data_IF_435910889475
#
_entry.id   IF_435910889475
#
_cell.length_a   1.000
_cell.length_b   1.000
_cell.length_c   1.000
_cell.angle_alpha   90.00
_cell.angle_beta   90.00
_cell.angle_gamma   90.00
#
_symmetry.space_group_name_H-M   'P 1'
#
loop_
_entity.id
_entity.type
_entity.pdbx_description
1 polymer ?
#
# COMPACT_ATOMS: atom_id res chain seq x y z
N UNK A 1 12.82 -42.18 1.76
CA UNK A 1 13.89 -41.75 1.12
C UNK A 1 13.46 -41.71 -0.30
N UNK A 2 13.26 -40.46 -0.75
CA UNK A 2 13.16 -40.25 -2.54
C UNK A 2 13.70 -38.64 -2.34
N UNK A 3 15.14 -38.85 -2.95
CA UNK A 3 16.23 -37.98 -3.35
C UNK A 3 15.48 -36.65 -4.08
N UNK A 4 15.82 -35.23 -4.25
CA UNK A 4 16.15 -34.42 -5.47
C UNK A 4 15.20 -34.45 -6.67
N UNK A 5 14.63 -33.14 -6.95
CA UNK A 5 14.69 -32.28 -7.75
C UNK A 5 13.89 -30.81 -7.21
N UNK A 6 14.97 -29.81 -6.88
CA UNK A 6 15.63 -29.03 -8.00
C UNK A 6 14.99 -27.44 -8.55
N UNK A 7 15.61 -26.82 -8.31
CA UNK A 7 15.63 -25.24 -8.59
C UNK A 7 16.71 -24.49 -8.91
N UNK A 8 17.54 -24.78 -9.89
CA UNK A 8 18.67 -24.42 -9.73
C UNK A 8 18.60 -22.65 -10.75
N UNK A 9 18.54 -21.83 -10.04
CA UNK A 9 18.60 -20.56 -10.22
C UNK A 9 19.27 -19.54 -9.99
N UNK A 10 20.28 -19.59 -10.09
CA UNK A 10 21.15 -18.31 -10.02
C UNK A 10 22.73 -19.06 -9.60
N UNK A 11 23.35 -19.38 -10.74
CA UNK A 11 24.87 -19.94 -10.88
C UNK A 11 26.10 -18.80 -10.76
N UNK A 12 27.02 -19.36 -10.29
CA UNK A 12 27.71 -18.84 -9.02
C UNK A 12 28.71 -17.18 -10.33
N UNK A 13 28.74 -16.19 -9.89
CA UNK A 13 29.51 -15.13 -10.43
C UNK A 13 30.16 -14.88 -10.79
N UNK A 14 31.29 -14.36 -11.71
CA UNK A 14 32.36 -14.08 -12.23
C UNK A 14 32.42 -12.62 -12.01
N UNK A 15 32.91 -11.85 -10.86
CA UNK A 15 33.67 -10.62 -10.67
C UNK A 15 34.58 -9.95 -10.11
N UNK A 16 35.30 -9.11 -10.93
CA UNK A 16 36.40 -8.81 -10.58
C UNK A 16 36.31 -7.42 -9.68
N UNK A 17 37.46 -7.02 -8.88
CA UNK A 17 37.37 -5.71 -7.96
C UNK A 17 37.24 -4.44 -8.87
N UNK A 18 37.48 -4.58 -9.78
CA UNK A 18 37.08 -3.71 -11.16
C UNK A 18 35.87 -3.68 -11.46
N UNK A 19 35.06 -4.83 -11.80
CA UNK A 19 33.83 -4.54 -11.75
C UNK A 19 32.98 -4.55 -10.19
N UNK A 20 33.20 -4.83 -9.34
CA UNK A 20 32.99 -3.83 -7.99
C UNK A 20 32.89 -2.69 -7.77
N UNK A 21 33.70 -1.94 -7.78
CA UNK A 21 34.16 -0.55 -8.34
C UNK A 21 33.11 -0.24 -9.72
N UNK A 22 33.36 -0.89 -10.63
CA UNK A 22 32.49 -0.10 -11.67
C UNK A 22 31.11 -0.44 -11.43
N UNK A 23 30.55 -1.47 -10.83
CA UNK A 23 28.87 -1.78 -10.42
C UNK A 23 28.61 -1.56 -9.69
N UNK A 24 29.32 -1.75 -8.36
CA UNK A 24 28.84 -1.17 -6.71
C UNK A 24 29.45 0.12 -6.05
N UNK A 25 30.05 0.41 -6.96
CA UNK A 25 30.75 1.77 -7.00
C UNK A 25 31.58 1.78 -5.47
N UNK A 26 32.48 0.95 -5.55
CA UNK A 26 34.01 0.95 -4.92
C UNK A 26 35.28 2.35 -4.97
N UNK A 27 35.34 2.69 -3.76
CA UNK A 27 35.83 3.71 -4.35
C UNK A 27 37.42 3.66 -4.94
N UNK A 28 37.89 2.58 -4.48
CA UNK A 28 39.49 1.74 -5.23
C UNK A 28 39.35 0.65 -5.38
N UNK A 29 39.97 -0.06 -5.53
CA UNK A 29 40.30 -1.88 -5.70
C UNK A 29 40.80 -1.87 -4.52
N UNK A 30 41.38 -1.41 -3.58
CA UNK A 30 41.49 -1.86 -1.84
C UNK A 30 39.92 -2.18 -1.00
N UNK A 31 39.19 -0.93 -1.59
CA UNK A 31 37.98 -0.97 -1.14
C UNK A 31 36.98 -1.90 -1.38
N UNK A 32 37.49 -2.22 -2.71
CA UNK A 32 36.24 -3.58 -3.43
C UNK A 32 36.90 -4.83 -3.29
N UNK A 33 38.40 -4.76 -2.91
CA UNK A 33 38.70 -5.86 -1.92
C UNK A 33 38.16 -6.11 -0.37
N UNK A 34 38.17 -5.00 0.37
CA UNK A 34 37.45 -4.93 1.97
C UNK A 34 36.06 -5.36 1.48
N UNK A 35 35.40 -5.34 0.52
CA UNK A 35 34.26 -5.51 0.43
C UNK A 35 33.74 -7.02 0.41
N UNK A 36 34.69 -7.27 -0.63
CA UNK A 36 34.34 -8.73 -1.10
C UNK A 36 34.60 -9.48 0.72
N UNK A 37 35.79 -9.20 1.23
CA UNK A 37 36.62 -9.87 2.24
C UNK A 37 35.61 -10.13 3.54
N UNK A 38 34.77 -8.39 3.68
CA UNK A 38 33.76 -8.54 4.63
C UNK A 38 33.03 -9.52 3.85
N UNK A 39 32.04 -9.45 3.02
CA UNK A 39 31.23 -10.39 2.58
C UNK A 39 31.31 -12.11 2.78
N UNK A 40 32.51 -12.48 2.57
CA UNK A 40 32.67 -13.75 3.08
C UNK A 40 33.47 -13.88 4.41
N UNK A 41 34.21 -12.60 5.08
CA UNK A 41 33.87 -13.40 6.88
C UNK A 41 32.50 -13.12 7.01
N UNK A 42 31.47 -12.61 6.76
CA UNK A 42 29.77 -12.40 6.94
C UNK A 42 29.43 -13.64 6.63
N UNK A 43 30.23 -14.55 5.87
CA UNK A 43 29.43 -15.75 5.31
C UNK A 43 28.23 -15.66 4.20
N UNK A 44 28.25 -14.42 3.52
CA UNK A 44 26.87 -14.25 2.51
C UNK A 44 27.11 -14.79 0.99
N UNK A 45 28.85 -14.37 1.05
CA UNK A 45 29.57 -14.96 -0.43
C UNK A 45 30.33 -16.43 0.14
N UNK A 46 30.58 -17.12 -0.83
CA UNK A 46 31.85 -17.98 -0.59
C UNK A 46 32.53 -18.23 -2.41
N UNK A 47 34.04 -18.21 -2.32
CA UNK A 47 34.54 -18.29 -2.77
C UNK A 47 34.27 -19.76 -3.68
N UNK A 48 34.08 -19.94 -5.19
CA UNK A 48 34.53 -21.45 -5.71
C UNK A 48 35.39 -21.55 -6.42
N UNK A 49 35.92 -22.49 -7.21
CA UNK A 49 37.03 -22.57 -8.77
C UNK A 49 36.65 -21.52 -9.33
N UNK A 50 37.61 -21.23 -10.01
CA UNK A 50 37.48 -20.40 -11.66
C UNK A 50 36.98 -19.27 -11.02
N UNK A 51 37.84 -19.12 -10.27
CA UNK A 51 37.73 -17.73 -9.25
C UNK A 51 36.72 -16.78 -9.75
N UNK A 52 35.38 -17.10 -8.89
CA UNK A 52 33.82 -16.77 -8.81
C UNK A 52 33.58 -17.11 -7.47
N UNK A 53 32.46 -16.48 -7.15
CA UNK A 53 31.74 -15.98 -5.89
C UNK A 53 30.30 -16.60 -6.14
N UNK A 54 29.87 -17.15 -5.05
CA UNK A 54 28.51 -18.10 -5.18
C UNK A 54 27.79 -17.35 -3.71
N UNK A 55 26.71 -16.90 -4.00
CA UNK A 55 26.09 -16.72 -2.59
C UNK A 55 25.64 -17.65 -1.69
N UNK A 56 25.97 -17.48 -0.57
CA UNK A 56 25.26 -18.84 0.03
C UNK A 56 24.01 -18.67 0.76
N UNK A 57 23.38 -19.90 1.04
CA UNK A 57 21.63 -19.91 1.54
C UNK A 57 21.61 -19.15 2.42
N UNK A 58 22.70 -17.94 3.50
CA UNK A 58 22.20 -17.48 4.66
C UNK A 58 22.38 -15.86 3.86
N UNK A 59 23.10 -15.61 2.39
CA UNK A 59 22.86 -14.84 1.72
C UNK A 59 21.45 -14.26 1.38
N UNK A 60 21.05 -15.77 0.43
CA UNK A 60 19.59 -15.73 -0.03
C UNK A 60 18.86 -15.65 0.58
N UNK A 61 18.76 -16.11 2.19
CA UNK A 61 17.56 -15.63 3.37
C UNK A 61 17.73 -14.11 3.33
N UNK A 62 19.28 -13.60 3.50
CA UNK A 62 19.62 -12.35 3.74
C UNK A 62 18.46 -11.39 2.35
N UNK A 63 18.81 -11.93 0.99
CA UNK A 63 18.06 -11.29 0.18
C UNK A 63 16.31 -11.23 0.02
N UNK A 64 15.95 -12.39 -0.10
CA UNK A 64 14.71 -12.56 0.26
C UNK A 64 14.65 -12.44 1.14
N UNK A 65 14.91 -11.59 2.48
CA UNK A 65 14.24 -10.68 3.90
C UNK A 65 14.83 -8.93 3.55
N UNK A 66 15.33 -8.86 1.94
CA UNK A 66 16.04 -7.27 2.02
C UNK A 66 15.05 -7.01 0.77
N UNK A 67 14.65 -7.78 -0.06
CA UNK A 67 13.14 -7.03 -0.78
C UNK A 67 13.27 -5.49 0.84
N UNK A 68 13.01 -3.89 -0.02
CA UNK A 68 12.93 -3.43 0.34
C UNK A 68 11.86 -3.22 1.96
N UNK A 69 12.80 -3.62 2.61
CA UNK A 69 12.08 -3.46 4.66
C UNK A 69 11.55 -2.52 4.10
N UNK A 70 10.09 -2.22 4.08
CA UNK A 70 8.98 -1.54 4.12
C UNK A 70 8.89 -0.90 5.42
N UNK A 71 9.19 0.31 5.63
CA UNK A 71 10.21 0.72 6.89
C UNK A 71 8.64 0.35 7.91
N UNK A 72 9.18 -0.95 9.02
CA UNK A 72 8.31 -1.29 9.92
C UNK A 72 7.09 -0.96 9.75
N UNK A 73 6.35 -1.61 8.91
CA UNK A 73 4.64 -1.17 9.07
C UNK A 73 4.57 -1.55 10.16
N UNK A 74 3.83 -0.49 11.04
CA UNK A 74 3.20 -1.09 12.26
C UNK A 74 2.07 -0.82 11.52
N UNK A 75 1.18 -2.15 11.77
CA UNK A 75 0.15 -2.28 11.34
C UNK A 75 -0.69 -1.86 10.69
N UNK A 76 -0.97 -0.98 9.85
CA UNK A 76 -1.79 0.29 10.18
C UNK A 76 -3.54 0.49 10.23
N UNK A 77 -3.66 -0.91 10.41
CA UNK A 77 -5.09 -1.50 10.20
C UNK A 77 -5.68 -1.75 8.94
N UNK A 78 -6.54 -2.02 8.66
CA UNK A 78 -7.79 -1.74 7.34
C UNK A 78 -8.03 -0.21 7.49
N UNK A 79 -8.21 0.49 6.11
CA UNK A 79 -9.17 1.35 6.41
C UNK A 79 -10.34 1.46 6.29
N UNK A 80 -10.79 0.15 5.54
CA UNK A 80 -12.22 -0.46 5.28
C UNK A 80 -11.72 -1.96 5.88
N UNK A 81 -12.79 -2.12 7.19
CA UNK A 81 -12.64 -3.32 7.42
C UNK A 81 -13.03 -4.31 6.22
N UNK A 82 -12.30 -5.62 6.21
CA UNK A 82 -12.45 -6.40 5.41
C UNK A 82 -13.80 -7.44 5.44
N UNK A 83 -14.36 -7.43 6.22
CA UNK A 83 -16.27 -7.87 6.51
C UNK A 83 -16.75 -6.80 6.71
N UNK A 84 -16.54 -5.30 6.27
CA UNK A 84 -17.50 -4.80 5.51
C UNK A 84 -17.55 -5.13 4.08
N UNK A 85 -16.07 -5.00 3.39
CA UNK A 85 -15.81 -5.21 1.66
C UNK A 85 -16.43 -6.64 1.69
N UNK A 86 -16.46 -8.01 2.50
CA UNK A 86 -16.83 -9.31 2.45
C UNK A 86 -18.89 -9.09 2.53
N UNK A 87 -18.98 -8.28 3.06
CA UNK A 87 -20.52 -8.45 3.26
C UNK A 87 -21.02 -7.49 2.00
N UNK A 88 -20.20 -6.45 1.12
CA UNK A 88 -20.53 -6.00 0.10
C UNK A 88 -20.42 -6.55 -1.03
N UNK A 89 -19.76 -7.82 -1.17
CA UNK A 89 -19.37 -8.73 -2.08
C UNK A 89 -21.01 -9.90 -1.57
N UNK A 90 -21.44 -10.31 -0.83
CA UNK A 90 -22.57 -11.35 -0.55
C UNK A 90 -23.74 -10.32 -1.23
N UNK A 91 -23.84 -8.83 -1.00
CA UNK A 91 -24.74 -8.50 -1.74
C UNK A 91 -25.46 -8.90 -3.42
N UNK A 92 -26.62 -9.78 -3.92
CA UNK A 92 -26.20 -10.17 -4.75
C UNK A 92 -27.59 -9.06 -4.85
N UNK A 93 -28.49 -8.30 -4.44
CA UNK A 93 -29.96 -8.03 -5.16
C UNK A 93 -29.37 -6.41 -5.65
N UNK A 94 -29.18 -6.60 -7.15
CA UNK A 94 -30.43 -5.88 -8.12
C UNK A 94 -30.55 -4.63 -8.45
N UNK A 95 -30.31 -3.47 -7.87
CA UNK A 95 -30.17 -2.38 -8.20
C UNK A 95 -28.95 -1.77 -8.46
N UNK A 96 -27.92 -1.86 -8.19
CA UNK A 96 -26.65 -1.29 -8.33
C UNK A 96 -25.46 -2.51 -8.63
N UNK A 97 -24.69 -2.29 -9.40
CA UNK A 97 -23.23 -3.52 -9.45
C UNK A 97 -21.96 -2.69 -8.77
N UNK A 98 -21.88 -3.46 -7.71
CA UNK A 98 -20.96 -2.82 -6.45
C UNK A 98 -19.39 -3.14 -6.58
N UNK A 99 -19.02 -3.48 -8.39
CA UNK A 99 -17.61 -4.30 -8.23
C UNK A 99 -16.60 -3.43 -8.33
N UNK A 100 -17.03 -1.93 -8.65
CA UNK A 100 -16.18 -0.86 -8.65
C UNK A 100 -16.13 -0.70 -7.41
N UNK A 101 -17.41 -0.59 -6.62
CA UNK A 101 -17.17 0.16 -5.09
C UNK A 101 -15.86 -0.97 -4.29
N UNK A 102 -16.54 -1.94 -4.41
CA UNK A 102 -15.84 -3.11 -3.71
C UNK A 102 -13.72 -3.24 -4.64
N UNK A 103 -13.95 -3.04 -5.69
CA UNK A 103 -12.62 -2.84 -5.81
C UNK A 103 -11.56 -1.45 -5.11
N UNK A 104 -12.29 -0.38 -5.25
CA UNK A 104 -11.91 0.77 -4.46
C UNK A 104 -12.01 0.63 -3.09
N UNK A 105 -12.41 0.09 -2.47
CA UNK A 105 -12.34 -0.25 -1.08
C UNK A 105 -11.15 -1.38 -0.92
N UNK A 106 -10.81 -2.58 -1.80
CA UNK A 106 -9.46 -3.16 -1.71
C UNK A 106 -8.33 -2.12 -2.14
N UNK A 107 -8.38 -1.05 -2.98
CA UNK A 107 -7.43 -0.46 -3.58
C UNK A 107 -6.81 0.93 -2.32
N UNK A 108 -7.77 1.53 -1.71
CA UNK A 108 -7.82 1.94 -0.75
C UNK A 108 -6.85 1.59 0.34
N UNK A 109 -7.22 -0.10 1.07
CA UNK A 109 -6.88 -0.65 2.16
C UNK A 109 -4.58 -0.60 1.69
N UNK A 110 -4.70 -0.79 -0.01
CA UNK A 110 -3.10 -1.03 -0.03
C UNK A 110 -2.67 -0.15 -0.28
N UNK A 111 -3.38 1.38 -0.43
CA UNK A 111 -2.70 2.69 -0.34
C UNK A 111 -2.45 2.93 0.85
N UNK A 112 -3.51 2.87 1.91
CA UNK A 112 -3.38 2.81 3.41
C UNK A 112 -2.30 2.22 3.77
N UNK A 113 -1.91 1.01 3.84
CA UNK A 113 -0.89 -0.16 4.59
C UNK A 113 0.27 0.32 3.70
N UNK A 114 0.59 0.90 2.32
CA UNK A 114 1.62 1.46 2.06
C UNK A 114 2.10 2.59 2.09
N UNK A 115 1.73 3.45 3.17
CA UNK A 115 1.51 5.13 3.38
C UNK A 115 1.09 5.89 2.28
N UNK A 116 0.58 5.28 0.95
CA UNK A 116 0.27 6.36 0.10
C UNK A 116 -0.86 7.15 0.51
N UNK A 117 -0.17 8.39 1.53
CA UNK A 117 -1.50 9.57 1.87
C UNK A 117 -2.23 10.05 0.76
N UNK A 118 -1.51 10.67 -0.64
CA UNK A 118 -2.00 10.83 -1.48
C UNK A 118 -3.43 10.01 -2.28
N UNK A 119 -2.60 9.07 -2.72
CA UNK A 119 -3.67 8.19 -3.01
C UNK A 119 -5.10 7.64 -2.33
N UNK A 120 -4.69 7.65 -0.71
CA UNK A 120 -5.73 8.09 0.02
C UNK A 120 -6.80 8.73 0.20
N UNK A 121 -6.38 10.02 0.02
CA UNK A 121 -7.62 11.15 0.09
C UNK A 121 -8.31 11.13 -1.22
N UNK A 122 -7.56 10.22 -2.15
CA UNK A 122 -8.05 10.52 -3.59
C UNK A 122 -8.96 9.71 -3.66
N UNK A 123 -8.60 8.21 -3.41
CA UNK A 123 -9.67 7.23 -3.44
C UNK A 123 -10.87 7.68 -2.01
N UNK A 124 -10.76 7.76 -1.12
CA UNK A 124 -11.80 8.32 -0.22
C UNK A 124 -12.67 9.05 -1.05
N UNK A 125 -12.08 10.19 -1.61
CA UNK A 125 -12.80 11.22 -2.01
C UNK A 125 -13.64 10.63 -3.53
N UNK A 126 -12.81 9.51 -4.18
CA UNK A 126 -13.72 8.98 -5.57
C UNK A 126 -14.65 8.02 -4.70
N UNK A 127 -14.63 7.27 -3.42
CA UNK A 127 -15.46 5.89 -3.00
C UNK A 127 -17.02 7.53 -2.62
N UNK A 128 -16.85 8.50 -2.03
CA UNK A 128 -17.65 9.42 -1.23
C UNK A 128 -18.54 10.07 -2.67
N UNK A 129 -18.14 10.15 -3.75
CA UNK A 129 -18.09 10.67 -5.02
C UNK A 129 -19.31 9.55 -5.42
N UNK A 130 -19.05 8.16 -5.47
CA UNK A 130 -19.31 6.96 -5.92
C UNK A 130 -20.70 6.59 -5.44
N UNK A 131 -20.66 7.10 -4.01
CA UNK A 131 -22.04 6.40 -3.06
C UNK A 131 -23.27 6.71 -3.22
N UNK A 132 -23.00 8.41 -3.79
CA UNK A 132 -24.77 9.25 -3.61
C UNK A 132 -25.98 8.53 -3.95
N UNK A 133 -26.02 7.67 -5.41
CA UNK A 133 -26.90 7.21 -5.80
C UNK A 133 -27.65 5.36 -5.02
N UNK A 134 -27.18 4.76 -4.51
CA UNK A 134 -27.63 3.91 -3.23
C UNK A 134 -28.33 4.73 -2.29
N UNK A 135 -27.86 6.21 -2.03
CA UNK A 135 -29.22 7.16 -1.22
C UNK A 135 -30.21 7.39 -1.69
N UNK A 136 -30.04 7.43 -2.73
CA UNK A 136 -31.32 7.80 -3.80
C UNK A 136 -31.04 9.78 -3.92
N UNK A 137 -29.69 9.80 -3.66
CA UNK A 137 -28.99 11.45 -4.07
C UNK A 137 -28.21 11.76 -5.37
N UNK A 138 -27.78 12.67 -5.75
CA UNK A 138 -26.99 13.20 -6.37
C UNK A 138 -25.61 13.53 -6.09
N UNK A 139 -25.30 13.76 -4.71
CA UNK A 139 -24.18 14.43 -3.96
C UNK A 139 -24.58 14.00 -2.89
N UNK A 140 -22.85 13.88 -2.50
CA UNK A 140 -22.96 13.13 -0.97
C UNK A 140 -23.00 14.36 0.19
N UNK A 141 -23.76 15.72 -0.11
CA UNK A 141 -24.00 16.80 0.95
C UNK A 141 -25.42 16.56 0.87
N UNK A 142 -26.03 16.13 -0.20
CA UNK A 142 -27.80 15.72 0.21
C UNK A 142 -27.81 14.31 0.35
N UNK A 143 -27.10 13.93 0.93
CA UNK A 143 -26.91 12.12 1.47
C UNK A 143 -26.65 12.97 2.77
N UNK A 144 -25.82 13.33 3.45
CA UNK A 144 -25.51 13.96 4.32
C UNK A 144 -26.97 14.86 5.40
N UNK A 145 -27.97 15.24 4.35
CA UNK A 145 -28.92 16.16 4.69
C UNK A 145 -29.91 15.47 5.06
N UNK A 146 -30.19 14.64 4.75
CA UNK A 146 -31.31 13.74 4.90
C UNK A 146 -30.94 12.32 5.71
N UNK A 147 -29.99 12.16 5.93
CA UNK A 147 -29.94 11.32 7.53
C UNK A 147 -30.45 11.82 8.51
N UNK A 148 -31.23 11.37 9.28
CA UNK A 148 -31.90 11.87 10.23
C UNK A 148 -31.42 11.48 11.87
N UNK A 149 -30.56 10.84 11.85
CA UNK A 149 -30.09 10.07 12.56
C UNK A 149 -28.26 11.03 12.95
N UNK A 150 -28.27 11.82 13.78
CA UNK A 150 -27.34 12.83 14.58
C UNK A 150 -26.17 12.52 14.29
N UNK A 151 -25.77 11.55 15.02
CA UNK A 151 -24.56 10.52 15.33
C UNK A 151 -23.72 10.13 13.60
N UNK A 152 -24.78 9.41 12.94
CA UNK A 152 -24.21 9.28 11.59
C UNK A 152 -23.93 10.77 10.77
N UNK A 153 -25.15 11.71 10.81
CA UNK A 153 -24.85 12.87 9.98
C UNK A 153 -23.72 13.63 10.44
N UNK A 154 -23.35 13.44 11.80
CA UNK A 154 -22.01 14.14 12.72
C UNK A 154 -20.72 13.61 11.81
N UNK A 155 -20.57 12.12 11.24
CA UNK A 155 -19.55 11.27 10.45
C UNK A 155 -19.80 11.78 9.26
N UNK A 156 -21.16 12.19 8.57
CA UNK A 156 -20.61 11.89 7.24
C UNK A 156 -20.42 13.75 6.76
N UNK A 157 -21.26 14.47 8.20
CA UNK A 157 -20.51 16.09 7.90
C UNK A 157 -18.80 16.00 7.68
N UNK A 158 -17.87 15.29 8.72
CA UNK A 158 -16.36 15.20 8.77
C UNK A 158 -15.94 15.44 7.49
N UNK A 159 -16.67 13.75 6.93
CA UNK A 159 -16.57 13.34 5.04
C UNK A 159 -16.36 14.91 4.44
N UNK A 160 -17.91 14.89 4.87
CA UNK A 160 -17.95 15.95 3.47
C UNK A 160 -17.06 17.22 3.31
N UNK A 161 -17.03 17.76 4.27
CA UNK A 161 -16.18 18.72 5.15
C UNK A 161 -14.66 18.53 4.21
N UNK A 162 -14.20 18.24 5.34
CA UNK A 162 -12.67 17.88 5.59
C UNK A 162 -12.24 17.01 4.69
N UNK A 163 -12.83 15.25 4.51
CA UNK A 163 -11.72 14.79 3.16
C UNK A 163 -11.64 15.57 1.89
N UNK A 164 -12.42 16.44 1.46
CA UNK A 164 -12.86 17.56 0.39
C UNK A 164 -11.82 17.95 0.16
N UNK A 165 -11.88 18.83 1.10
CA UNK A 165 -10.64 19.82 1.05
C UNK A 165 -9.34 19.53 0.62
N UNK A 166 -9.24 18.39 1.58
CA UNK A 166 -8.15 17.21 1.35
C UNK A 166 -7.29 16.69 0.20
N UNK A 167 -8.51 16.33 -0.43
CA UNK A 167 -8.60 15.46 -1.38
C UNK A 167 -8.82 16.55 -2.85
N UNK A 168 -9.02 17.70 -2.41
CA UNK A 168 -9.03 18.59 -3.86
C UNK A 168 -7.80 19.37 -3.62
N UNK A 169 -6.92 19.55 -2.46
CA UNK A 169 -5.56 20.07 -2.74
C UNK A 169 -4.95 18.76 -3.05
N UNK A 170 -5.20 17.61 -2.97
CA UNK A 170 -4.07 16.24 -3.69
C UNK A 170 -4.30 16.09 -4.96
N UNK A 171 -5.64 16.87 -5.47
CA UNK A 171 -5.61 15.91 -6.77
C UNK A 171 -5.14 17.99 -7.60
N UNK A 172 -6.10 18.85 -7.31
CA UNK A 172 -5.48 20.27 -8.05
C UNK A 172 -4.58 21.27 -7.94
N UNK A 173 -4.06 20.88 -6.32
CA UNK A 173 -2.45 21.87 -6.45
C UNK A 173 -1.79 21.61 -7.61
N UNK A 174 -1.40 22.84 -8.00
CA UNK A 174 -0.22 22.80 -9.15
C UNK A 174 1.27 22.89 -8.55
N UNK A 175 2.43 22.32 -8.63
CA UNK A 175 3.63 22.04 -7.61
C UNK A 175 4.13 23.88 -7.55
N UNK A 176 4.59 23.74 -6.21
CA UNK A 176 5.16 24.99 -5.35
C UNK A 176 6.52 24.31 -5.13
N UNK A 177 7.36 25.58 -5.00
CA UNK A 177 8.84 25.62 -4.21
C UNK A 177 9.05 25.20 -2.55
N UNK A 178 7.82 24.87 -2.38
CA UNK A 178 7.91 23.76 -1.18
C UNK A 178 6.39 23.09 -0.65
N UNK A 179 6.69 21.66 -0.76
CA UNK A 179 5.49 21.41 -0.82
C UNK A 179 5.07 20.49 0.73
N UNK A 180 4.20 20.54 1.47
CA UNK A 180 3.57 19.65 2.52
C UNK A 180 2.76 18.55 1.95
N UNK A 181 3.34 17.02 1.80
CA UNK A 181 2.71 15.67 1.80
C UNK A 181 1.80 15.95 3.20
N UNK A 182 0.37 15.14 2.55
CA UNK A 182 -0.92 14.95 3.44
C UNK A 182 -0.03 13.93 4.73
N UNK A 183 -0.14 14.39 6.11
CA UNK A 183 0.13 13.32 7.00
C UNK A 183 -1.22 12.56 7.28
N UNK A 184 -0.68 10.92 7.55
CA UNK A 184 -1.51 9.86 7.93
C UNK A 184 -2.57 10.43 8.66
N UNK A 185 -2.37 11.54 9.55
CA UNK A 185 -3.61 11.87 10.62
C UNK A 185 -4.53 13.01 10.42
N UNK A 186 -3.81 13.26 8.58
CA UNK A 186 -5.02 14.37 7.98
C UNK A 186 -5.92 13.12 6.71
N UNK A 187 -6.05 12.28 6.78
CA UNK A 187 -6.02 11.57 5.78
C UNK A 187 -6.76 10.05 6.40
N UNK A 188 -6.44 9.96 7.56
CA UNK A 188 -7.51 8.96 8.70
C UNK A 188 -8.89 9.32 9.18
N UNK A 189 -9.96 8.61 7.77
CA UNK A 189 -11.02 8.97 8.42
C UNK A 189 -12.06 7.84 8.38
N UNK A 190 -11.01 6.73 8.87
CA UNK A 190 -11.79 5.37 9.03
C UNK A 190 -12.79 4.84 9.68
N UNK A 191 -12.85 5.45 11.02
CA UNK A 191 -14.65 5.97 11.92
C UNK A 191 -15.42 6.30 10.95
N UNK A 192 -15.39 7.38 10.20
CA UNK A 192 -16.63 7.95 9.92
C UNK A 192 -16.72 6.90 8.24
N UNK A 193 -15.46 6.27 8.07
CA UNK A 193 -16.39 5.23 6.74
C UNK A 193 -16.14 4.07 6.98
N UNK A 194 -15.99 3.88 8.04
CA UNK A 194 -16.98 2.33 9.01
C UNK A 194 -18.39 2.87 9.15
N UNK A 195 -19.10 3.86 9.73
CA UNK A 195 -20.25 4.37 9.38
C UNK A 195 -20.57 4.51 8.59
N UNK A 196 -20.05 5.25 7.54
CA UNK A 196 -20.51 5.44 5.93
C UNK A 196 -20.94 3.95 5.37
N UNK A 197 -19.73 2.93 5.43
CA UNK A 197 -20.01 1.52 4.71
C UNK A 197 -21.20 0.86 5.26
N UNK A 198 -21.03 0.79 6.86
CA UNK A 198 -22.29 0.09 7.85
C UNK A 198 -23.89 0.71 6.64
N UNK A 199 -23.95 2.16 6.46
CA UNK A 199 -25.33 2.34 6.00
C UNK A 199 -25.45 2.43 4.78
N UNK A 200 -23.94 1.95 4.12
CA UNK A 200 -24.67 1.71 2.43
C UNK A 200 -24.98 0.59 2.71
N UNK A 201 -24.59 -0.66 3.34
CA UNK A 201 -24.87 -2.15 3.35
C UNK A 201 -26.04 -1.74 3.97
N UNK A 202 -26.86 -1.46 4.78
CA UNK A 202 -27.99 -1.15 5.02
C UNK A 202 -29.35 -0.76 4.21
N UNK A 203 -28.43 0.28 3.41
CA UNK A 203 -29.62 0.98 2.33
C UNK A 203 -29.48 -0.32 1.13
N UNK A 204 -28.87 -1.10 0.93
CA UNK A 204 -28.62 -1.95 -0.15
C UNK A 204 -29.34 -3.63 0.05
N UNK A 205 -29.51 -3.65 1.63
CA UNK A 205 -30.04 -5.04 1.81
C UNK A 205 -31.76 -4.89 2.58
N UNK A 206 -32.05 -3.06 2.79
CA UNK A 206 -33.94 -3.03 2.62
C UNK A 206 -34.32 -2.99 1.29
#
# INVERSE_FOLDING_TARGET
>A
MADQAGDDHFRALEFSETEVCAIMGAASLDAASELIDSATDAGLIQFVPDDCYQLTSRAWDRLSTSEPQQASGQQRGEFVDSARIAELRAISNGDFDLSRLVRMCEEINSAWNSGNTISVAMLARAIVDHVPPIFHQNNFAQVTSQISARSIRGSFEHIQTALRHIADSALHLHIRRREAIPAVTQVDFRQSFDVLMSELIRALRN
#
